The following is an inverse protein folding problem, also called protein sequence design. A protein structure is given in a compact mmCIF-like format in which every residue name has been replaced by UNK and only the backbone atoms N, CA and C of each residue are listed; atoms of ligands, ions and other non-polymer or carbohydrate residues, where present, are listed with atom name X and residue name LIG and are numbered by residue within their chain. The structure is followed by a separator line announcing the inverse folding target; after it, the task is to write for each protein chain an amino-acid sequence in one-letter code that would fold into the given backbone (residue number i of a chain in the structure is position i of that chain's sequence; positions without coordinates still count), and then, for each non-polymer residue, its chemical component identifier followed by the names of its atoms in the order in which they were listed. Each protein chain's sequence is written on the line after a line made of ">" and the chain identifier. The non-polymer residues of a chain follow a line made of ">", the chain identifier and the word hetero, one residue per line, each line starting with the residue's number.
data_IF_140947582811
#
_entry.id   IF_140947582811
#
_cell.length_a   1.000
_cell.length_b   1.000
_cell.length_c   1.000
_cell.angle_alpha   90.00
_cell.angle_beta   90.00
_cell.angle_gamma   90.00
#
_symmetry.space_group_name_H-M   'P 1'
#
loop_
_entity.id
_entity.type
_entity.pdbx_description
1 polymer ?
#
# COMPACT_ATOMS: atom_id res chain seq x y z
N UNK A 1 6.26 -5.75 -25.12
CA UNK A 1 4.66 -5.84 -25.64
C UNK A 1 4.61 -4.32 -25.24
N UNK A 2 4.14 -4.16 -27.12
CA UNK A 2 3.33 -2.53 -27.46
C UNK A 2 2.14 -2.45 -26.47
N UNK A 3 2.11 -1.50 -25.52
CA UNK A 3 0.71 -1.15 -24.87
C UNK A 3 -0.12 -0.74 -26.05
N UNK A 4 -1.93 -1.75 -25.45
CA UNK A 4 -2.56 -0.74 -26.36
C UNK A 4 -3.18 0.50 -26.67
N UNK A 5 -3.28 0.69 -27.35
CA UNK A 5 -4.41 2.01 -27.78
C UNK A 5 -5.70 1.88 -27.51
N UNK A 6 -6.13 2.70 -27.08
CA UNK A 6 -7.94 2.90 -26.86
C UNK A 6 -8.48 2.92 -28.31
N UNK A 7 -9.01 2.08 -28.59
CA UNK A 7 -10.15 2.30 -29.83
C UNK A 7 -10.96 3.40 -30.12
N UNK A 8 -10.86 4.11 -29.00
CA UNK A 8 -11.50 5.83 -29.09
C UNK A 8 -10.78 6.53 -29.63
N UNK A 9 -9.27 6.34 -29.21
CA UNK A 9 -8.37 7.64 -29.64
C UNK A 9 -8.82 8.89 -30.92
N UNK A 10 -8.75 8.00 -32.25
CA UNK A 10 -8.75 8.30 -33.25
C UNK A 10 -10.32 9.39 -33.65
N UNK A 11 -11.67 8.83 -33.03
CA UNK A 11 -12.96 9.58 -32.75
C UNK A 11 -12.74 10.76 -31.58
N UNK A 12 -11.90 10.27 -30.40
CA UNK A 12 -11.50 11.76 -29.66
C UNK A 12 -10.50 12.99 -30.25
N UNK A 13 -9.81 12.48 -31.08
CA UNK A 13 -8.52 13.61 -31.67
C UNK A 13 -9.60 14.30 -32.58
N UNK A 14 -10.40 13.42 -33.64
CA UNK A 14 -11.50 14.64 -34.46
C UNK A 14 -12.34 15.03 -33.95
N UNK A 15 -13.10 14.97 -32.80
CA UNK A 15 -13.89 15.36 -31.99
C UNK A 15 -13.21 16.80 -31.24
N UNK A 16 -12.17 16.61 -30.56
CA UNK A 16 -10.96 17.58 -29.95
C UNK A 16 -10.64 18.74 -31.23
N UNK A 17 -9.83 18.11 -32.25
CA UNK A 17 -10.24 19.13 -33.42
C UNK A 17 -11.06 19.85 -33.98
N UNK A 18 -11.96 19.24 -34.28
CA UNK A 18 -13.28 20.03 -34.87
C UNK A 18 -13.80 20.96 -33.96
N UNK A 19 -14.09 20.62 -33.01
CA UNK A 19 -14.29 21.60 -31.66
C UNK A 19 -13.78 23.08 -31.23
N UNK A 20 -12.57 22.58 -31.80
CA UNK A 20 -11.51 23.95 -31.97
C UNK A 20 -11.69 24.71 -33.44
N UNK A 21 -12.37 23.75 -34.54
CA UNK A 21 -12.26 24.36 -35.84
C UNK A 21 -11.01 24.65 -36.43
N UNK A 22 -10.03 23.90 -35.89
CA UNK A 22 -8.88 23.55 -37.00
C UNK A 22 -8.82 22.27 -37.88
N UNK A 23 -8.85 22.73 -39.25
CA UNK A 23 -8.40 21.25 -40.27
C UNK A 23 -7.09 20.91 -39.83
N UNK A 24 -7.42 19.41 -40.84
CA UNK A 24 -6.07 18.63 -40.64
C UNK A 24 -5.10 19.06 -41.10
N UNK A 25 -4.89 19.73 -42.29
CA UNK A 25 -3.84 20.76 -42.71
C UNK A 25 -3.06 21.59 -41.88
N UNK A 26 -4.11 22.33 -40.79
CA UNK A 26 -3.38 23.61 -39.30
C UNK A 26 -2.99 22.58 -38.20
N UNK A 27 -3.60 21.59 -38.13
CA UNK A 27 -3.10 20.83 -37.04
C UNK A 27 -1.82 19.83 -37.33
N UNK A 28 -1.62 19.01 -38.64
CA UNK A 28 -0.40 18.91 -39.06
C UNK A 28 0.92 19.94 -39.17
N UNK A 29 0.71 21.42 -39.33
CA UNK A 29 1.52 22.21 -39.08
C UNK A 29 1.84 22.82 -37.43
N UNK A 30 1.10 22.57 -37.30
CA UNK A 30 1.03 22.99 -35.65
C UNK A 30 1.85 21.75 -34.78
N UNK A 31 1.44 20.77 -35.07
CA UNK A 31 2.09 19.20 -34.42
C UNK A 31 3.46 18.57 -35.32
N UNK A 32 4.07 19.52 -36.31
CA UNK A 32 4.93 19.12 -37.15
C UNK A 32 5.07 17.39 -37.68
N UNK A 33 3.58 17.11 -37.04
CA UNK A 33 3.17 15.51 -38.12
C UNK A 33 2.58 15.73 -39.72
N UNK A 34 2.83 14.72 -40.12
CA UNK A 34 2.45 14.61 -41.37
C UNK A 34 0.71 14.73 -41.39
N UNK A 35 -0.16 15.25 -42.54
CA UNK A 35 -1.81 15.09 -42.74
C UNK A 35 -1.85 13.94 -42.69
N UNK A 36 -1.35 12.93 -43.06
CA UNK A 36 -1.70 11.74 -43.70
C UNK A 36 -1.56 10.85 -42.71
N UNK A 37 -0.37 11.00 -41.55
CA UNK A 37 -0.47 10.15 -40.20
C UNK A 37 -1.53 10.74 -39.70
N UNK A 38 -2.00 11.92 -39.17
CA UNK A 38 -2.87 12.41 -38.39
C UNK A 38 -4.39 12.04 -39.32
N UNK A 39 -4.58 11.73 -40.55
CA UNK A 39 -5.68 11.01 -41.12
C UNK A 39 -5.98 9.79 -40.56
N UNK A 40 -4.92 8.75 -40.69
CA UNK A 40 -4.88 7.27 -40.29
C UNK A 40 -4.95 7.33 -38.51
N UNK A 41 -4.61 8.14 -38.01
CA UNK A 41 -4.51 8.11 -36.50
C UNK A 41 -6.57 8.32 -36.67
N UNK A 42 -6.89 9.20 -37.14
CA UNK A 42 -8.62 9.10 -36.48
C UNK A 42 -9.42 8.22 -37.26
N UNK A 43 -8.87 8.44 -37.91
CA UNK A 43 -9.72 6.99 -39.04
C UNK A 43 -9.74 5.49 -38.57
N UNK A 44 -9.10 5.22 -37.57
CA UNK A 44 -8.22 4.12 -36.48
C UNK A 44 -7.14 3.14 -37.47
N UNK A 45 -6.92 4.04 -38.91
CA UNK A 45 -6.00 3.09 -39.56
C UNK A 45 -4.10 2.84 -39.08
N UNK A 46 -3.85 4.08 -38.19
CA UNK A 46 -2.55 3.55 -37.50
C UNK A 46 -2.32 4.52 -36.14
N UNK A 47 -1.99 3.65 -35.04
CA UNK A 47 -2.03 4.15 -33.97
C UNK A 47 -0.93 5.43 -33.69
N UNK A 48 -1.26 6.32 -32.83
CA UNK A 48 0.33 7.17 -32.18
C UNK A 48 0.81 6.29 -31.79
N UNK A 49 1.84 6.91 -31.61
CA UNK A 49 3.00 6.90 -30.51
C UNK A 49 2.89 7.78 -29.03
N UNK A 50 3.02 7.02 -28.09
CA UNK A 50 2.63 7.95 -26.50
C UNK A 50 2.57 9.56 -26.68
N UNK A 51 4.39 9.56 -26.90
CA UNK A 51 4.76 10.91 -27.38
C UNK A 51 4.10 12.12 -28.27
N UNK A 52 3.35 11.41 -29.84
CA UNK A 52 2.59 11.95 -30.36
C UNK A 52 1.36 12.45 -29.41
N UNK A 53 0.48 11.51 -28.70
CA UNK A 53 -0.78 10.74 -28.47
C UNK A 53 -0.84 12.90 -27.28
N UNK A 54 0.35 12.73 -26.74
CA UNK A 54 0.50 13.92 -25.37
C UNK A 54 0.83 15.05 -25.93
N UNK A 55 1.94 15.32 -27.20
CA UNK A 55 2.00 16.21 -27.74
C UNK A 55 0.39 16.68 -28.51
N UNK A 56 -0.24 16.09 -29.28
CA UNK A 56 -1.74 16.32 -29.84
C UNK A 56 -2.89 17.01 -28.37
N UNK A 57 -2.36 16.05 -27.13
CA UNK A 57 -3.01 16.39 -26.18
C UNK A 57 -2.79 18.18 -25.64
N UNK A 58 -1.84 18.17 -25.64
CA UNK A 58 -1.06 19.86 -25.44
C UNK A 58 -1.60 20.70 -26.28
N UNK A 59 -1.42 20.52 -27.47
CA UNK A 59 -1.81 21.28 -28.92
C UNK A 59 -3.31 21.40 -28.67
N UNK A 60 -4.08 20.62 -28.56
CA UNK A 60 -4.92 20.77 -28.50
C UNK A 60 -6.12 20.65 -26.87
N UNK A 61 -5.29 21.25 -25.92
CA UNK A 61 -5.64 22.11 -24.75
C UNK A 61 -6.16 20.53 -24.22
N UNK A 62 -6.09 19.56 -23.85
CA UNK A 62 -7.17 18.60 -24.23
C UNK A 62 -7.47 18.06 -23.01
N UNK A 63 -6.67 18.48 -21.85
CA UNK A 63 -6.65 18.06 -20.19
C UNK A 63 -6.43 16.53 -19.89
N UNK A 64 -5.15 16.04 -20.92
CA UNK A 64 -5.40 14.42 -20.50
C UNK A 64 -5.89 13.54 -21.39
N UNK A 65 -7.02 13.90 -21.82
CA UNK A 65 -7.64 12.89 -22.76
C UNK A 65 -7.61 12.08 -23.53
N UNK A 66 -6.70 12.66 -24.35
CA UNK A 66 -6.03 12.21 -25.87
C UNK A 66 -4.53 11.57 -25.28
N UNK A 67 -4.11 12.04 -24.37
CA UNK A 67 -2.55 11.29 -23.41
C UNK A 67 -3.40 9.90 -22.87
N UNK A 68 -4.27 9.70 -21.90
CA UNK A 68 -4.79 8.68 -21.33
C UNK A 68 -5.16 7.70 -22.55
N UNK A 69 -5.91 8.21 -23.62
CA UNK A 69 -6.11 7.23 -24.56
C UNK A 69 -4.98 6.06 -24.95
N UNK A 70 -3.88 6.63 -24.87
CA UNK A 70 -2.37 6.17 -25.23
C UNK A 70 -1.50 6.87 -24.27
N UNK A 71 -1.09 5.45 -23.26
CA UNK A 71 -0.40 5.51 -21.92
C UNK A 71 0.75 5.29 -22.57
N UNK A 72 2.10 6.37 -22.00
CA UNK A 72 3.13 5.74 -21.85
C UNK A 72 3.55 5.40 -20.75
N UNK A 73 3.82 3.81 -20.36
CA UNK A 73 4.08 3.23 -19.59
C UNK A 73 5.46 3.54 -18.56
N UNK A 74 6.07 4.61 -19.26
CA UNK A 74 7.43 4.96 -18.62
C UNK A 74 7.13 6.40 -18.36
N UNK A 75 5.93 7.05 -19.31
CA UNK A 75 5.78 9.01 -18.37
C UNK A 75 4.89 8.90 -17.33
N UNK A 76 4.48 8.26 -15.98
CA UNK A 76 3.44 8.27 -15.12
C UNK A 76 4.02 9.38 -13.84
N UNK A 77 4.72 10.40 -14.69
CA UNK A 77 5.07 11.80 -13.84
C UNK A 77 5.92 12.32 -14.88
N UNK A 78 4.96 14.06 -15.32
CA UNK A 78 5.26 15.05 -15.91
C UNK A 78 5.97 16.00 -14.60
N UNK A 79 6.42 15.47 -14.08
CA UNK A 79 7.25 16.38 -12.69
C UNK A 79 8.58 16.09 -13.34
N UNK A 80 8.99 17.08 -13.12
CA UNK A 80 10.80 16.96 -13.48
C UNK A 80 11.05 16.51 -12.22
N UNK A 81 12.17 15.75 -12.38
CA UNK A 81 12.78 14.40 -11.08
C UNK A 81 13.41 16.20 -10.45
N UNK A 82 12.83 16.00 -9.47
CA UNK A 82 13.32 17.35 -7.92
C UNK A 82 15.01 16.75 -8.07
N UNK A 83 15.73 17.86 -7.96
CA UNK A 83 16.86 17.15 -7.31
C UNK A 83 17.23 16.55 -6.00
N UNK A 84 16.75 16.44 -5.19
CA UNK A 84 16.65 15.51 -4.08
C UNK A 84 15.80 13.72 -4.61
N UNK A 85 15.37 13.90 -5.88
CA UNK A 85 14.84 12.93 -6.71
C UNK A 85 15.68 11.88 -7.48
N UNK A 86 16.50 13.14 -8.24
CA UNK A 86 17.61 12.74 -8.90
C UNK A 86 18.79 12.29 -7.50
N UNK A 87 19.38 12.66 -6.59
CA UNK A 87 20.05 12.90 -5.97
C UNK A 87 19.76 11.57 -5.49
N UNK A 88 18.63 10.87 -5.06
CA UNK A 88 17.89 9.65 -4.27
C UNK A 88 18.46 8.12 -5.51
N UNK A 89 17.60 8.65 -6.96
CA UNK A 89 18.03 7.68 -7.76
C UNK A 89 19.61 7.30 -8.65
N UNK A 90 20.50 8.33 -8.19
CA UNK A 90 22.13 8.05 -7.79
C UNK A 90 22.47 7.60 -6.85
N UNK A 91 22.19 7.82 -5.75
CA UNK A 91 22.87 6.66 -4.57
C UNK A 91 22.07 5.46 -4.73
N UNK A 92 21.01 5.36 -5.30
CA UNK A 92 20.33 3.63 -5.70
C UNK A 92 21.20 3.61 -6.36
N UNK A 93 21.43 3.63 -7.31
CA UNK A 93 22.19 3.11 -8.58
C UNK A 93 23.83 3.16 -8.27
N UNK A 94 24.00 4.18 -7.48
CA UNK A 94 25.66 3.84 -6.81
C UNK A 94 25.56 2.34 -5.70
N UNK A 95 24.67 2.16 -4.62
CA UNK A 95 24.71 1.13 -4.20
C UNK A 95 24.46 0.03 -4.59
N UNK A 96 23.87 -0.36 -5.85
CA UNK A 96 23.51 -1.14 -6.79
C UNK A 96 25.24 -1.56 -7.59
N UNK A 97 26.43 -0.75 -8.10
CA UNK A 97 27.16 -0.69 -8.55
C UNK A 97 28.10 -1.22 -7.33
N UNK A 98 28.29 -0.56 -6.56
CA UNK A 98 29.06 -0.55 -5.02
C UNK A 98 28.68 -1.13 -3.89
N UNK A 99 28.08 -2.09 -3.92
CA UNK A 99 27.63 -2.51 -2.97
C UNK A 99 28.53 -2.89 -1.52
N UNK A 100 29.96 -2.79 -1.86
CA UNK A 100 29.93 -3.06 -0.04
C UNK A 100 31.01 -1.44 0.60
N UNK A 101 30.23 -0.51 -0.49
CA UNK A 101 30.76 1.30 0.31
C UNK A 101 28.95 1.48 0.60
N UNK A 102 27.93 0.59 0.92
CA UNK A 102 26.80 1.70 1.66
C UNK A 102 27.26 2.53 2.95
N UNK A 103 26.36 3.12 2.12
CA UNK A 103 26.41 4.71 3.60
C UNK A 103 24.94 4.86 3.96
N UNK A 104 25.26 5.54 5.04
CA UNK A 104 23.44 6.06 5.79
C UNK A 104 22.43 6.68 4.35
N UNK A 105 23.18 7.11 3.88
CA UNK A 105 22.19 7.93 2.60
C UNK A 105 21.68 7.10 1.70
N UNK A 106 22.25 6.09 1.26
CA UNK A 106 22.14 5.21 0.17
C UNK A 106 20.94 4.27 1.04
N UNK A 107 21.27 3.99 2.07
CA UNK A 107 20.23 3.37 2.76
C UNK A 107 18.67 4.00 3.19
N UNK A 108 18.96 5.04 3.26
CA UNK A 108 18.23 6.00 3.77
C UNK A 108 16.89 5.87 2.32
N UNK A 109 17.59 6.25 0.96
CA UNK A 109 17.00 6.38 -0.21
C UNK A 109 16.63 4.65 -0.45
N UNK A 110 17.14 3.86 -0.03
CA UNK A 110 16.07 2.79 -0.51
C UNK A 110 14.83 2.27 0.40
N UNK A 111 15.34 3.00 1.76
CA UNK A 111 13.98 2.97 2.60
C UNK A 111 12.83 4.34 1.90
N UNK A 112 13.36 4.82 1.23
CA UNK A 112 12.35 5.90 0.82
C UNK A 112 11.35 5.30 0.18
N UNK A 113 12.02 4.79 -1.47
CA UNK A 113 11.66 3.73 -2.18
C UNK A 113 10.45 2.91 -1.98
N UNK A 114 10.78 2.26 -0.79
CA UNK A 114 10.05 1.09 -0.28
C UNK A 114 8.56 1.94 0.61
N UNK A 115 8.88 3.29 1.42
CA UNK A 115 7.83 3.84 1.49
C UNK A 115 6.73 4.81 0.58
N UNK A 116 7.37 4.77 -0.85
CA UNK A 116 6.84 5.42 -1.51
C UNK A 116 5.97 4.57 -2.39
N UNK A 117 6.62 2.95 -2.23
CA UNK A 117 5.76 2.05 -3.02
C UNK A 117 4.30 1.80 -1.95
N UNK A 118 4.33 1.86 -0.38
CA UNK A 118 3.38 2.01 0.46
C UNK A 118 2.36 2.93 0.35
N UNK A 119 2.84 4.23 0.01
CA UNK A 119 1.65 5.30 -0.83
C UNK A 119 1.29 4.71 -2.04
N UNK A 120 1.89 4.23 -2.81
CA UNK A 120 1.14 3.91 -4.33
C UNK A 120 0.02 2.96 -3.84
N UNK A 121 0.30 1.74 -3.06
CA UNK A 121 -1.01 0.86 -2.92
C UNK A 121 -1.91 1.09 -2.49
N UNK A 122 -1.94 2.61 -2.06
CA UNK A 122 -3.18 3.31 -1.74
C UNK A 122 -4.15 3.73 -2.92
N UNK A 123 -3.55 3.77 -3.86
CA UNK A 123 -4.21 4.37 -5.44
C UNK A 123 -4.17 3.36 -6.26
N UNK A 124 -3.19 2.10 -6.53
CA UNK A 124 -2.88 1.56 -7.54
C UNK A 124 -3.46 -0.20 -7.11
N UNK A 125 -3.43 -1.01 -8.18
CA UNK A 125 -3.94 -2.20 -7.72
C UNK A 125 -2.78 -3.38 -7.26
N UNK A 126 -2.95 -3.81 -6.14
CA UNK A 126 -2.00 -4.84 -5.67
C UNK A 126 -1.31 -5.57 -6.98
N UNK A 127 -2.03 -5.95 -8.59
CA UNK A 127 -1.41 -6.60 -9.56
C UNK A 127 -0.52 -6.02 -10.14
N UNK A 128 -0.54 -4.92 -10.08
CA UNK A 128 0.45 -3.27 -10.56
C UNK A 128 1.51 -3.21 -9.82
N UNK A 129 1.40 -3.12 -8.58
CA UNK A 129 2.38 -2.60 -7.95
C UNK A 129 3.36 -3.92 -7.34
N UNK A 130 2.63 -4.82 -7.05
CA UNK A 130 3.46 -6.42 -6.41
C UNK A 130 4.78 -6.93 -7.53
N UNK A 131 4.85 -6.47 -8.81
CA UNK A 131 6.33 -7.04 -9.61
C UNK A 131 7.47 -5.63 -9.31
N UNK A 132 6.73 -4.45 -9.21
CA UNK A 132 7.74 -3.54 -8.95
C UNK A 132 8.76 -3.53 -7.24
N UNK A 133 7.85 -3.65 -6.23
CA UNK A 133 7.96 -4.22 -5.19
C UNK A 133 9.05 -5.04 -4.69
N UNK A 134 8.40 -6.43 -5.23
CA UNK A 134 8.93 -6.98 -5.54
C UNK A 134 10.86 -7.20 -5.98
N UNK A 135 10.46 -6.68 -7.19
CA UNK A 135 12.11 -6.57 -7.53
C UNK A 135 12.44 -5.62 -6.81
N UNK A 136 11.80 -4.81 -6.49
CA UNK A 136 13.06 -3.87 -5.03
C UNK A 136 13.62 -4.37 -4.30
N UNK A 137 12.37 -5.72 -3.83
CA UNK A 137 12.75 -6.42 -2.44
C UNK A 137 14.18 -7.48 -2.92
N UNK A 138 13.88 -7.73 -4.01
CA UNK A 138 15.35 -8.97 -4.63
C UNK A 138 16.45 -8.09 -4.46
N UNK A 139 15.87 -6.50 -4.94
CA UNK A 139 17.92 -5.79 -5.06
C UNK A 139 18.22 -5.58 -3.83
N UNK A 140 17.52 -5.20 -2.65
CA UNK A 140 17.69 -5.25 -1.80
C UNK A 140 18.42 -6.43 -0.87
N UNK A 141 17.58 -7.98 -0.89
CA UNK A 141 18.51 -9.27 -1.05
C UNK A 141 19.80 -9.39 -1.41
N UNK A 142 19.67 -8.97 -2.76
CA UNK A 142 21.28 -9.01 -3.21
C UNK A 142 22.09 -7.84 -2.54
N UNK A 143 21.86 -6.93 -1.89
CA UNK A 143 22.74 -5.79 -1.91
C UNK A 143 22.86 -6.08 -0.08
N UNK A 144 22.26 -6.52 0.35
CA UNK A 144 22.25 -7.16 1.73
C UNK A 144 23.36 -8.45 1.95
N UNK A 145 23.34 -9.51 1.07
CA UNK A 145 23.84 -10.56 1.12
C UNK A 145 25.79 -10.54 0.56
N UNK A 146 25.69 -9.25 0.05
CA UNK A 146 27.43 -8.73 -0.81
C UNK A 146 27.97 -7.36 0.43
N UNK A 147 27.25 -6.42 0.89
CA UNK A 147 27.58 -5.17 2.13
C UNK A 147 28.11 -5.89 3.37
N UNK A 148 28.36 -4.91 3.79
CA UNK A 148 29.78 -4.94 4.59
C UNK A 148 30.25 -3.87 5.77
N UNK A 149 30.28 -3.99 6.47
CA UNK A 149 30.42 -2.61 7.20
C UNK A 149 29.07 -2.03 8.67
N UNK A 150 28.84 -0.76 9.15
CA UNK A 150 28.51 -0.62 10.28
C UNK A 150 26.75 -0.66 10.05
N UNK A 151 26.85 -0.18 8.76
CA UNK A 151 25.26 -0.35 8.20
C UNK A 151 24.38 -1.52 7.78
N UNK A 152 25.17 -2.80 7.69
CA UNK A 152 24.33 -3.38 7.69
C UNK A 152 23.31 -4.13 8.34
N UNK A 153 23.23 -4.29 9.37
CA UNK A 153 21.97 -3.99 10.33
C UNK A 153 20.81 -3.26 9.60
N UNK A 154 20.70 -1.81 9.21
CA UNK A 154 19.79 -0.65 9.09
C UNK A 154 19.52 -1.62 7.97
N UNK A 155 20.05 -1.65 6.30
CA UNK A 155 19.89 -2.30 5.53
C UNK A 155 18.94 -3.73 5.64
N UNK A 156 19.38 -4.86 6.91
CA UNK A 156 18.46 -5.90 7.05
C UNK A 156 17.45 -5.61 7.14
N UNK A 157 17.50 -4.06 8.08
CA UNK A 157 15.74 -3.79 8.50
C UNK A 157 15.18 -3.64 7.50
N UNK A 158 15.83 -2.22 6.30
CA UNK A 158 14.87 -2.48 5.03
C UNK A 158 14.30 -3.57 3.79
N UNK A 159 15.28 -5.06 4.42
CA UNK A 159 15.13 -6.36 4.07
C UNK A 159 14.19 -6.43 4.42
N UNK A 160 14.10 -6.66 5.97
CA UNK A 160 12.92 -7.09 6.37
C UNK A 160 11.68 -6.11 6.19
N UNK A 161 11.04 -4.81 5.97
CA UNK A 161 10.24 -4.21 6.31
C UNK A 161 9.66 -4.77 4.33
N UNK A 162 10.66 -4.76 3.62
CA UNK A 162 10.07 -4.90 2.23
C UNK A 162 9.75 -6.46 1.69
N UNK A 163 10.24 -7.47 2.61
CA UNK A 163 9.59 -8.69 3.02
C UNK A 163 8.19 -8.58 3.18
N UNK A 164 7.87 -8.01 4.35
CA UNK A 164 6.46 -7.98 4.92
C UNK A 164 5.66 -7.24 3.98
N UNK A 165 5.97 -5.73 3.04
CA UNK A 165 4.90 -4.96 2.54
C UNK A 165 5.27 -6.04 1.03
N UNK A 166 6.13 -6.66 0.54
CA UNK A 166 5.85 -7.97 -0.59
C UNK A 166 4.34 -8.92 -0.05
N UNK A 167 5.03 -9.46 1.05
CA UNK A 167 3.89 -10.28 1.85
C UNK A 167 2.74 -9.51 1.37
N UNK A 168 2.36 -8.51 1.97
CA UNK A 168 0.98 -7.64 2.29
C UNK A 168 0.37 -8.18 0.62
N UNK A 169 1.04 -7.18 -0.09
CA UNK A 169 0.83 -7.80 -1.88
C UNK A 169 -0.01 -8.75 -2.26
N UNK A 170 1.22 -9.34 -1.96
CA UNK A 170 0.79 -11.18 -1.57
C UNK A 170 -0.64 -11.61 -1.19
N UNK A 171 -0.81 -10.89 -0.13
CA UNK A 171 -2.10 -11.73 0.39
C UNK A 171 -3.06 -10.61 -0.16
N UNK A 172 -3.26 -9.66 -0.52
CA UNK A 172 -4.41 -8.87 -1.64
C UNK A 172 -4.48 -9.93 -2.69
N UNK A 173 -3.38 -10.64 -3.71
CA UNK A 173 -3.35 -10.80 -4.84
C UNK A 173 -3.87 -12.75 -4.13
N UNK A 174 -4.59 -13.01 -2.48
CA UNK A 174 -5.15 -14.13 -3.17
C UNK A 174 -3.78 -15.36 -2.51
N UNK A 175 -2.86 -15.15 -2.32
CA UNK A 175 -1.59 -15.54 -2.48
C UNK A 175 -1.14 -15.75 -0.91
N UNK A 176 -2.09 -16.54 -0.36
CA UNK A 176 -2.02 -16.67 1.26
C UNK A 176 -0.71 -17.35 1.80
N UNK A 177 -0.30 -18.60 1.54
CA UNK A 177 0.81 -19.28 1.75
C UNK A 177 1.97 -18.41 1.48
N UNK A 178 2.09 -17.83 0.67
CA UNK A 178 3.37 -16.97 -0.14
C UNK A 178 3.47 -16.26 1.06
N UNK A 179 2.20 -15.71 1.25
CA UNK A 179 2.27 -14.32 2.44
C UNK A 179 2.87 -14.73 3.85
N UNK A 180 2.07 -15.78 4.17
CA UNK A 180 2.37 -16.60 5.82
C UNK A 180 3.95 -16.47 5.88
N UNK A 181 4.53 -17.24 4.96
CA UNK A 181 5.97 -17.18 4.73
C UNK A 181 6.80 -15.85 4.55
N UNK A 182 6.58 -15.33 3.69
CA UNK A 182 6.75 -13.73 4.03
C UNK A 182 6.77 -13.19 5.29
N UNK A 183 5.49 -13.10 5.79
CA UNK A 183 5.43 -12.84 7.37
C UNK A 183 6.39 -13.34 8.16
N UNK A 184 6.33 -14.48 8.72
CA UNK A 184 7.59 -15.13 9.00
C UNK A 184 8.36 -14.93 9.47
N UNK A 185 9.05 -14.89 7.99
CA UNK A 185 10.79 -14.31 7.59
C UNK A 185 11.02 -13.14 8.38
N UNK A 186 10.07 -11.97 8.24
CA UNK A 186 10.00 -10.37 8.47
C UNK A 186 9.91 -10.51 9.99
N UNK A 187 8.89 -11.22 10.65
CA UNK A 187 8.96 -11.53 12.04
C UNK A 187 10.47 -11.79 12.97
N UNK A 188 10.82 -12.88 12.38
CA UNK A 188 11.90 -13.43 12.62
C UNK A 188 13.39 -12.30 12.46
N UNK A 189 13.73 -12.02 11.15
CA UNK A 189 14.22 -10.99 11.23
C UNK A 189 14.28 -9.60 11.51
N UNK A 190 12.93 -8.85 12.69
CA UNK A 190 12.77 -8.17 13.04
C UNK A 190 12.84 -7.75 14.31
N UNK A 191 12.65 -9.46 14.76
CA UNK A 191 13.05 -9.71 16.41
C UNK A 191 14.57 -9.91 16.61
N UNK A 192 15.29 -10.70 15.84
CA UNK A 192 16.86 -10.41 15.68
C UNK A 192 17.69 -9.06 15.78
N UNK A 193 16.84 -8.34 14.72
CA UNK A 193 17.37 -6.99 14.76
C UNK A 193 16.66 -5.71 15.57
N UNK A 194 15.64 -6.24 16.88
CA UNK A 194 15.87 -5.56 18.03
C UNK A 194 14.06 -4.66 17.68
N UNK A 195 13.78 -4.74 16.43
CA UNK A 195 12.87 -4.04 15.61
C UNK A 195 10.92 -4.42 15.97
N UNK A 196 10.94 -4.34 17.34
CA UNK A 196 9.73 -4.55 17.72
C UNK A 196 8.39 -4.44 17.19
N UNK A 197 8.01 -3.06 16.73
CA UNK A 197 6.90 -2.52 15.75
C UNK A 197 6.81 -3.52 14.76
N UNK A 198 8.20 -3.91 13.70
CA UNK A 198 7.96 -4.78 12.66
C UNK A 198 7.29 -5.87 12.75
N UNK A 199 8.23 -6.67 14.14
CA UNK A 199 8.07 -7.73 14.30
C UNK A 199 6.36 -8.28 15.13
N UNK A 200 5.77 -7.74 15.41
CA UNK A 200 4.41 -7.03 15.96
C UNK A 200 3.53 -7.03 14.84
N UNK A 201 3.80 -6.10 14.15
CA UNK A 201 2.74 -5.97 12.74
C UNK A 201 3.22 -7.27 12.10
N UNK A 202 3.98 -7.85 11.53
CA UNK A 202 4.22 -8.80 10.55
C UNK A 202 3.61 -10.37 11.16
N UNK A 203 3.59 -10.42 12.57
CA UNK A 203 2.91 -11.40 13.62
C UNK A 203 1.19 -11.01 13.11
N UNK A 204 0.97 -9.91 13.61
CA UNK A 204 -0.72 -9.42 12.98
C UNK A 204 -1.03 -9.47 12.17
N UNK A 205 -0.20 -9.66 10.76
CA UNK A 205 -0.98 -9.68 9.64
C UNK A 205 -0.67 -11.16 9.73
N UNK A 206 -0.08 -12.27 10.01
CA UNK A 206 -0.30 -14.15 10.37
C UNK A 206 -1.32 -13.95 10.85
N UNK A 207 -2.14 -13.53 11.99
CA UNK A 207 -3.00 -13.50 12.22
C UNK A 207 -4.25 -13.07 11.82
N UNK A 208 -4.39 -12.31 10.91
CA UNK A 208 -5.42 -11.72 9.77
C UNK A 208 -5.88 -12.53 8.89
N UNK A 209 -4.81 -13.22 8.28
CA UNK A 209 -4.79 -14.76 7.26
C UNK A 209 -5.22 -14.95 7.72
N UNK A 210 -4.70 -15.64 9.15
CA UNK A 210 -5.41 -17.24 9.66
C UNK A 210 -7.18 -16.75 10.15
N UNK A 211 -7.69 -15.21 10.07
CA UNK A 211 -8.81 -14.73 10.33
C UNK A 211 -9.62 -14.83 9.35
N UNK A 212 -9.37 -14.81 8.09
CA UNK A 212 -9.79 -14.73 6.65
C UNK A 212 -9.71 -16.21 6.48
N UNK A 213 -9.06 -17.24 6.83
CA UNK A 213 -8.84 -18.52 6.11
C UNK A 213 -10.05 -19.25 7.64
N UNK A 214 -10.72 -18.43 8.61
CA UNK A 214 -11.67 -19.01 9.53
C UNK A 214 -10.62 -20.16 10.36
N UNK A 215 -9.82 -19.37 10.54
CA UNK A 215 -8.66 -19.99 11.46
C UNK A 215 -8.48 -19.50 13.06
N UNK A 216 -9.16 -19.21 13.49
CA UNK A 216 -9.84 -18.35 15.16
C UNK A 216 -8.65 -18.77 16.10
N UNK A 217 -8.27 -20.24 16.21
CA UNK A 217 -7.28 -20.61 17.06
C UNK A 217 -6.31 -20.00 17.00
N UNK A 218 -5.38 -20.08 15.38
CA UNK A 218 -4.19 -19.26 14.98
C UNK A 218 -4.19 -18.15 15.01
N UNK A 219 -5.19 -17.22 14.65
CA UNK A 219 -5.17 -15.85 14.67
C UNK A 219 -5.41 -15.40 16.48
N UNK A 220 -5.38 -16.29 17.34
CA UNK A 220 -5.68 -15.87 18.65
C UNK A 220 -3.86 -15.81 19.06
N UNK A 221 -3.07 -16.96 18.37
CA UNK A 221 -2.05 -17.51 18.87
C UNK A 221 -1.12 -16.33 18.31
N UNK A 222 -1.08 -15.83 17.06
CA UNK A 222 -0.54 -14.74 16.16
C UNK A 222 -0.77 -13.28 17.11
N UNK A 223 -1.91 -13.42 17.14
CA UNK A 223 -2.24 -11.77 18.25
C UNK A 223 -1.47 -11.66 19.28
N UNK A 224 -2.09 -12.43 20.24
CA UNK A 224 -1.48 -12.35 21.50
C UNK A 224 0.00 -12.61 21.19
N UNK A 225 1.02 -13.13 20.22
CA UNK A 225 2.90 -12.88 20.02
C UNK A 225 2.67 -11.75 20.06
N UNK A 226 1.57 -11.08 19.04
CA UNK A 226 2.13 -9.87 18.39
C UNK A 226 1.84 -8.34 19.86
N UNK A 227 1.24 -8.80 20.64
CA UNK A 227 0.88 -7.92 21.68
C UNK A 227 2.19 -8.05 22.86
N UNK A 228 2.41 -9.75 22.73
CA UNK A 228 3.82 -9.78 23.93
C UNK A 228 5.21 -9.48 23.41
N UNK A 229 5.35 -8.87 21.79
CA UNK A 229 6.34 -8.37 21.44
C UNK A 229 7.16 -7.50 21.82
N UNK A 230 8.27 -7.67 22.35
CA UNK A 230 9.10 -6.85 22.88
C UNK A 230 9.54 -5.87 21.93
N UNK A 231 9.65 -3.57 22.99
CA UNK A 231 9.92 -3.17 22.07
C UNK A 231 8.88 -2.52 20.64
N UNK A 232 8.07 -3.25 21.13
CA UNK A 232 7.04 -2.91 20.23
C UNK A 232 6.32 -1.34 20.55
N UNK A 233 6.01 -0.34 19.54
CA UNK A 233 5.13 0.88 19.82
C UNK A 233 3.82 0.68 20.11
N UNK A 234 3.47 1.56 21.01
CA UNK A 234 2.35 1.54 21.98
C UNK A 234 0.97 1.46 21.66
N UNK A 235 1.03 1.99 19.94
CA UNK A 235 0.35 1.76 18.94
C UNK A 235 0.37 0.31 18.58
N UNK A 236 0.99 -0.53 17.99
CA UNK A 236 1.42 -1.79 17.44
C UNK A 236 0.61 -2.87 19.04
N UNK A 237 0.79 -2.35 20.37
CA UNK A 237 0.66 -3.20 21.03
C UNK A 237 -0.73 -3.05 21.94
N UNK A 238 -1.85 -2.09 21.39
CA UNK A 238 -2.86 -1.42 21.43
C UNK A 238 -4.01 -2.50 20.85
N UNK A 239 -3.40 -2.23 18.95
CA UNK A 239 -3.98 -2.86 18.19
C UNK A 239 -3.88 -4.51 18.20
N UNK A 240 -2.79 -5.41 18.65
CA UNK A 240 -2.56 -6.66 18.91
C UNK A 240 -3.32 -6.28 20.04
N UNK A 241 -3.52 -6.07 21.22
CA UNK A 241 -4.18 -6.50 22.26
C UNK A 241 -6.12 -6.53 21.65
N UNK A 242 -6.58 -5.42 20.83
CA UNK A 242 -7.44 -5.00 20.77
C UNK A 242 -8.00 -6.56 19.67
N UNK A 243 -7.21 -6.89 18.94
CA UNK A 243 -7.39 -8.15 17.92
C UNK A 243 -7.14 -9.19 18.87
N UNK A 244 -6.77 -9.29 19.65
CA UNK A 244 -6.23 -10.28 20.50
C UNK A 244 -7.90 -10.70 21.52
N UNK A 245 -8.34 -9.59 21.67
CA UNK A 245 -9.54 -9.77 22.71
C UNK A 245 -10.70 -10.23 21.46
N UNK A 246 -11.04 -10.13 20.06
CA UNK A 246 -11.85 -10.06 18.79
C UNK A 246 -11.79 -11.58 18.63
N UNK A 247 -10.32 -12.12 18.68
CA UNK A 247 -10.32 -13.59 18.80
C UNK A 247 -10.69 -14.33 19.66
N UNK A 248 -10.15 -14.06 21.01
CA UNK A 248 -10.72 -14.59 22.32
C UNK A 248 -12.33 -14.67 21.72
N UNK A 249 -13.15 -13.27 22.09
CA UNK A 249 -14.55 -13.35 21.66
C UNK A 249 -15.43 -14.43 20.88
N UNK A 250 -14.70 -14.33 19.55
CA UNK A 250 -15.31 -15.41 18.27
C UNK A 250 -14.71 -17.07 19.11
N UNK A 251 -13.73 -17.42 19.81
CA UNK A 251 -13.53 -18.53 20.38
C UNK A 251 -14.35 -19.01 21.75
N UNK A 252 -15.45 -17.68 22.03
CA UNK A 252 -16.19 -17.66 23.21
C UNK A 252 -15.83 -17.75 24.62
N UNK A 253 -14.02 -17.27 24.38
CA UNK A 253 -13.31 -17.18 25.89
C UNK A 253 -14.04 -15.78 26.16
N UNK A 254 -15.12 -15.30 26.65
CA UNK A 254 -15.62 -13.86 27.23
C UNK A 254 -14.59 -13.11 28.15
N UNK A 255 -13.83 -14.13 29.36
CA UNK A 255 -13.16 -13.54 30.43
C UNK A 255 -11.64 -13.44 30.17
N UNK A 256 -11.15 -14.26 28.54
CA UNK A 256 -10.06 -13.21 28.52
C UNK A 256 -10.02 -12.08 27.39
N UNK A 257 -11.56 -12.24 26.31
CA UNK A 257 -11.45 -10.77 25.57
C UNK A 257 -11.48 -9.56 26.68
N UNK A 258 -12.61 -9.51 27.68
CA UNK A 258 -12.24 -8.61 28.89
C UNK A 258 -11.64 -8.75 28.84
N UNK A 259 -10.16 -9.74 29.55
CA UNK A 259 -8.94 -8.85 29.78
C UNK A 259 -8.18 -8.40 29.14
N UNK A 260 -8.16 -8.94 27.69
CA UNK A 260 -7.36 -8.18 26.91
C UNK A 260 -7.77 -6.39 26.35
N UNK A 261 -9.44 -6.32 26.29
CA UNK A 261 -9.87 -5.10 26.40
C UNK A 261 -9.19 -4.38 27.77
N UNK A 262 -9.15 -4.73 28.51
CA UNK A 262 -8.83 -3.84 29.61
C UNK A 262 -7.04 -3.59 29.54
N UNK A 263 -6.52 -4.25 29.24
CA UNK A 263 -5.04 -4.10 28.83
C UNK A 263 -4.93 -3.52 27.57
N UNK A 264 -5.95 -3.31 26.64
CA UNK A 264 -5.74 -2.34 25.81
C UNK A 264 -5.92 -0.74 26.11
N UNK A 265 -7.15 -1.26 27.48
CA UNK A 265 -7.79 0.71 28.06
C UNK A 265 -6.67 1.03 28.52
N UNK A 266 -5.69 0.06 29.54
CA UNK A 266 -4.67 0.73 29.83
C UNK A 266 -3.46 1.77 29.21
N UNK A 267 -3.18 1.15 27.92
CA UNK A 267 -2.65 1.31 27.00
C UNK A 267 -2.57 2.79 26.45
N UNK A 268 -4.15 2.79 26.02
CA UNK A 268 -4.85 3.69 25.51
C UNK A 268 -4.33 4.68 26.49
N UNK A 269 -4.95 5.00 27.66
CA UNK A 269 -4.44 6.10 28.50
C UNK A 269 -3.12 6.62 28.40
N UNK A 270 -1.88 5.75 28.02
CA UNK A 270 -0.55 5.60 27.80
C UNK A 270 -0.58 6.25 26.68
N UNK A 271 -1.22 6.34 25.64
CA UNK A 271 -0.77 6.55 24.36
C UNK A 271 -1.35 8.18 23.88
N UNK A 272 -1.51 8.79 24.60
CA UNK A 272 -1.00 10.27 24.46
C UNK A 272 -0.38 11.02 23.34
N UNK A 273 -0.31 11.49 22.59
CA UNK A 273 0.38 11.97 21.55
C UNK A 273 1.31 11.02 20.80
N UNK A 274 1.32 9.31 20.65
CA UNK A 274 1.82 8.72 20.31
C UNK A 274 1.58 8.77 18.46
N UNK A 275 2.82 8.54 17.90
CA UNK A 275 2.87 8.73 16.60
C UNK A 275 3.45 7.37 16.19
N UNK A 276 2.33 7.07 14.63
CA UNK A 276 2.54 5.63 14.37
C UNK A 276 3.88 5.59 13.79
N UNK A 277 4.21 4.26 13.35
CA UNK A 277 6.00 3.81 12.73
C UNK A 277 5.58 4.24 11.25
N UNK A 278 6.70 4.65 10.72
CA UNK A 278 6.75 5.10 9.06
C UNK A 278 6.09 4.12 8.22
N UNK A 279 6.42 2.91 8.78
CA UNK A 279 5.56 1.64 7.47
C UNK A 279 4.40 1.13 8.02
N UNK A 280 3.96 1.90 8.96
CA UNK A 280 2.52 1.96 9.86
C UNK A 280 1.98 3.17 9.56
N UNK A 281 2.16 3.96 8.94
CA UNK A 281 1.56 5.48 9.06
C UNK A 281 0.29 5.60 9.13
N UNK A 282 -0.95 4.51 8.71
CA UNK A 282 -2.51 3.99 8.91
C UNK A 282 -2.84 3.88 10.44
N UNK A 283 -1.69 3.13 11.18
CA UNK A 283 -2.46 3.03 12.56
C UNK A 283 -2.44 3.98 13.52
N UNK A 284 -3.27 4.54 13.19
CA UNK A 284 -3.62 5.66 14.28
C UNK A 284 -4.86 5.73 15.27
N UNK A 285 -4.97 6.26 15.88
CA UNK A 285 -5.92 6.51 17.14
C UNK A 285 -7.74 6.08 16.39
N UNK A 286 -7.49 6.30 15.43
CA UNK A 286 -9.00 6.49 14.89
C UNK A 286 -9.16 5.06 13.79
N UNK A 287 -8.09 4.65 13.26
CA UNK A 287 -8.02 2.84 13.09
C UNK A 287 -8.34 1.86 14.30
N UNK A 288 -7.74 2.28 15.33
CA UNK A 288 -8.24 1.28 16.54
C UNK A 288 -9.41 1.01 17.12
N UNK A 289 -10.46 1.72 15.91
CA UNK A 289 -11.77 1.94 16.55
C UNK A 289 -12.21 0.60 15.92
N UNK A 290 -11.80 0.40 14.82
CA UNK A 290 -12.33 -0.96 13.92
C UNK A 290 -12.14 -2.15 14.91
N UNK A 291 -10.40 -2.74 15.02
CA UNK A 291 -10.32 -3.61 16.26
C UNK A 291 -10.98 -4.10 17.91
N UNK A 292 -11.71 -2.87 18.03
CA UNK A 292 -12.01 -2.04 19.01
C UNK A 292 -13.45 -2.75 19.19
N UNK A 293 -14.41 -2.10 18.06
CA UNK A 293 -15.84 -2.36 17.55
C UNK A 293 -15.90 -3.80 17.32
N UNK A 294 -15.19 -4.38 16.36
CA UNK A 294 -15.20 -6.12 16.35
C UNK A 294 -15.15 -7.09 17.78
N UNK A 295 -14.26 -6.28 18.36
CA UNK A 295 -14.07 -6.95 19.85
C UNK A 295 -15.46 -7.00 20.70
N UNK A 296 -15.94 -5.60 20.53
CA UNK A 296 -17.33 -5.55 21.28
C UNK A 296 -18.37 -6.60 20.33
N UNK A 297 -18.85 -6.39 19.54
CA UNK A 297 -19.65 -7.32 18.01
C UNK A 297 -19.88 -8.83 18.70
N UNK A 298 -18.46 -9.33 19.02
CA UNK A 298 -18.68 -10.79 19.43
C UNK A 298 -18.79 -11.08 20.78
N UNK A 299 -18.25 -10.20 21.64
CA UNK A 299 -19.02 -9.73 22.98
C UNK A 299 -20.49 -9.56 23.27
N UNK A 300 -20.86 -9.69 22.19
CA UNK A 300 -22.72 -9.32 22.03
C UNK A 300 -23.14 -7.51 22.45
N UNK A 301 -21.74 -7.03 22.76
CA UNK A 301 -22.04 -5.50 22.99
C UNK A 301 -22.59 -4.76 21.66
N UNK A 302 -23.69 -4.78 21.09
CA UNK A 302 -24.08 -4.29 20.09
C UNK A 302 -24.11 -2.67 19.92
N UNK A 303 -24.30 -2.14 20.58
CA UNK A 303 -24.55 -0.25 20.82
C UNK A 303 -23.06 0.00 20.61
N UNK A 304 -21.89 -0.90 21.86
CA UNK A 304 -20.84 0.14 21.52
C UNK A 304 -19.52 -0.72 20.75
N UNK A 305 -20.01 -1.83 19.79
CA UNK A 305 -19.90 -1.77 18.28
C UNK A 305 -19.86 -1.35 17.40
N UNK A 306 -21.12 0.00 17.00
CA UNK A 306 -21.94 0.12 15.84
C UNK A 306 -20.96 1.73 16.19
N UNK A 307 -21.35 1.73 17.54
CA UNK A 307 -20.64 3.45 18.09
C UNK A 307 -18.98 3.06 17.50
N UNK A 308 -18.36 2.38 17.49
CA UNK A 308 -16.85 2.24 17.55
C UNK A 308 -16.49 1.96 15.96
N UNK A 309 -17.20 1.50 15.61
CA UNK A 309 -17.10 0.90 13.63
C UNK A 309 -16.86 2.19 12.98
N UNK A 310 -18.78 2.42 13.48
CA UNK A 310 -19.09 4.14 12.55
C UNK A 310 -18.29 5.22 12.70
N UNK A 311 -17.71 5.48 14.06
CA UNK A 311 -16.22 6.40 13.72
C UNK A 311 -14.96 5.89 13.30
N UNK A 312 -14.57 4.80 13.72
CA UNK A 312 -13.48 4.32 12.55
C UNK A 312 -14.10 4.98 11.26
N UNK A 313 -14.94 4.06 10.56
CA UNK A 313 -15.53 4.19 9.23
C UNK A 313 -15.79 6.21 8.81
N UNK A 314 -16.20 7.00 9.78
CA UNK A 314 -16.52 8.28 9.52
C UNK A 314 -14.68 8.61 9.12
N UNK A 315 -13.75 8.45 10.33
CA UNK A 315 -12.61 9.00 10.51
C UNK A 315 -11.61 8.54 8.90
N UNK A 316 -12.36 7.71 8.37
CA UNK A 316 -11.27 7.43 6.72
C UNK A 316 -11.69 8.24 5.88
N UNK A 317 -10.68 8.76 4.88
CA UNK A 317 -10.50 9.85 3.86
C UNK A 317 -12.16 9.10 3.16
N UNK A 318 -12.73 9.95 2.38
CA UNK A 318 -14.04 10.13 1.70
C UNK A 318 -13.63 8.87 0.51
N UNK A 319 -13.06 8.64 -0.10
CA UNK A 319 -12.01 7.68 -1.41
C UNK A 319 -12.09 6.43 -0.68
N UNK A 320 -11.44 6.13 0.52
CA UNK A 320 -11.60 5.20 1.47
C UNK A 320 -12.61 4.07 1.78
N UNK A 321 -13.66 4.99 2.42
CA UNK A 321 -14.53 4.96 2.79
C UNK A 321 -15.33 3.39 2.65
N UNK A 322 -15.58 3.34 0.79
CA UNK A 322 -16.35 2.25 0.02
C UNK A 322 -15.25 1.84 -0.35
N UNK A 323 -14.27 1.42 0.35
CA UNK A 323 -13.26 0.33 -1.13
C UNK A 323 -13.49 -0.86 -0.87
N UNK A 324 -13.20 -1.77 -1.19
CA UNK A 324 -13.43 -3.54 -0.86
C UNK A 324 -12.72 -3.45 0.25
N UNK A 325 -11.49 -3.55 0.80
CA UNK A 325 -11.36 -3.27 1.99
C UNK A 325 -11.77 -3.27 3.28
N UNK A 326 -13.12 -2.49 3.26
CA UNK A 326 -13.37 -1.78 4.11
C UNK A 326 -15.10 -2.53 4.72
N UNK A 327 -14.97 -3.67 3.43
CA UNK A 327 -16.22 -4.26 3.21
C UNK A 327 -16.81 -4.88 4.90
N UNK A 328 -15.71 -5.74 5.31
CA UNK A 328 -15.72 -6.71 6.20
C UNK A 328 -16.13 -5.48 7.84
N UNK A 329 -15.55 -4.12 7.58
CA UNK A 329 -15.63 -3.27 8.98
C UNK A 329 -17.49 -2.79 8.20
N UNK A 330 -17.91 -2.47 7.22
CA UNK A 330 -19.24 -2.00 7.02
C UNK A 330 -20.56 -3.38 7.23
N UNK A 331 -19.96 -4.58 7.03
CA UNK A 331 -20.97 -5.53 7.53
C UNK A 331 -21.05 -5.78 8.93
N UNK A 332 -19.60 -5.33 9.73
CA UNK A 332 -19.73 -5.63 11.33
C UNK A 332 -20.60 -5.17 11.60
N UNK A 333 -20.41 -3.09 11.31
CA UNK A 333 -21.51 -2.45 11.69
C UNK A 333 -23.00 -2.48 11.68
N UNK A 334 -23.14 -3.26 10.30
CA UNK A 334 -24.77 -3.20 9.76
C UNK A 334 -25.49 -4.78 10.88
N UNK A 335 -24.33 -5.65 11.14
CA UNK A 335 -24.81 -6.43 12.09
C UNK A 335 -24.86 -5.73 13.47
N UNK A 336 -24.05 -5.31 13.82
CA UNK A 336 -24.22 -4.49 14.97
C UNK A 336 -25.02 -3.83 15.13
N UNK A 337 -25.67 -2.28 14.23
CA UNK A 337 -26.84 -2.02 14.96
C UNK A 337 -28.44 -2.81 13.89
N UNK A 338 -28.14 -3.91 13.73
CA UNK A 338 -29.17 -4.89 13.44
C UNK A 338 -29.52 -5.48 15.00
N UNK A 339 -28.58 -5.67 16.01
CA UNK A 339 -28.72 -6.56 17.12
C UNK A 339 -28.50 -4.72 18.38
N UNK A 340 -28.74 -3.83 18.22
CA UNK A 340 -28.29 -2.66 19.19
C UNK A 340 -29.79 -2.45 19.92
#
# INVERSE_FOLDING_TARGET
>A
MKPPVDPRFGTELRRLREARAISLRELSAASNLSKSLLSLCENGGRDPSPENAAHLDRLLDAGGRLASLRPDPMLGSDAVPSDLEIEQAERVAHAERAPRALDAGAIASLGDVLAAHRRLDDTIPAEVLWPIANAHHQTLVRLARDARGPHVPSLHLVVAESLQFVGWLSAQLGRHEAADRMYAQSADRAEELGAGGLASQSSRFRGSLAWEQGQPTRMVQHYQHAAQTPDAGILHRIDAELRHAHGLALLGDRAGALRALHAADDLTTAADGARPDPFAYWLTSAWLRFPLGLAHLELGRARDAADNLRVGLESLPDEQRETPWTAQYRGALETAEARA
#
